data_IF_013558382257
#
_entry.id   IF_013558382257
#
_cell.length_a   1.000
_cell.length_b   1.000
_cell.length_c   1.000
_cell.angle_alpha   90.00
_cell.angle_beta   90.00
_cell.angle_gamma   90.00
#
_symmetry.space_group_name_H-M   'P 1'
#
loop_
_entity.id
_entity.type
_entity.pdbx_description
1 polymer ?
#
# COMPACT_ATOMS: atom_id res chain seq x y z
N UNK A 1 10.01 -4.34 -21.84
CA UNK A 1 8.39 -4.49 -22.15
C UNK A 1 7.10 -5.37 -21.63
N UNK A 2 8.26 -6.32 -21.38
CA UNK A 2 7.13 -7.34 -20.55
C UNK A 2 6.90 -7.30 -19.24
N UNK A 3 8.11 -6.71 -18.52
CA UNK A 3 8.07 -6.60 -17.10
C UNK A 3 6.68 -5.55 -16.84
N UNK A 4 6.81 -4.38 -17.36
CA UNK A 4 5.50 -3.64 -16.99
C UNK A 4 4.70 -3.90 -17.38
N UNK A 5 4.15 -4.95 -18.25
CA UNK A 5 2.79 -5.49 -18.19
C UNK A 5 2.65 -6.09 -17.19
N UNK A 6 3.58 -7.10 -16.45
CA UNK A 6 2.86 -7.61 -14.71
C UNK A 6 3.07 -6.49 -13.78
N UNK A 7 4.01 -5.56 -13.96
CA UNK A 7 3.50 -4.05 -12.51
C UNK A 7 1.98 -4.31 -13.22
N UNK A 8 1.58 -3.54 -14.29
CA UNK A 8 0.04 -3.00 -14.48
C UNK A 8 -0.97 -4.00 -13.64
N UNK A 9 -0.99 -5.72 -14.39
CA UNK A 9 -1.60 -6.43 -14.17
C UNK A 9 -1.66 -7.02 -12.50
N UNK A 10 -0.52 -6.32 -11.96
CA UNK A 10 -0.55 -6.46 -10.59
C UNK A 10 -1.25 -5.67 -9.80
N UNK A 11 -0.87 -4.40 -10.50
CA UNK A 11 -1.71 -2.93 -10.13
C UNK A 11 -3.19 -3.05 -10.39
N UNK A 12 -3.52 -3.58 -11.34
CA UNK A 12 -4.93 -3.07 -11.18
C UNK A 12 -5.58 -4.73 -10.12
N UNK A 13 -5.20 -5.87 -9.80
CA UNK A 13 -5.19 -6.64 -8.32
C UNK A 13 -5.19 -5.61 -7.49
N UNK A 14 -4.16 -5.32 -7.04
CA UNK A 14 -4.13 -3.99 -5.89
C UNK A 14 -5.70 -2.43 -6.04
N UNK A 15 -5.77 -2.51 -7.16
CA UNK A 15 -7.10 -1.58 -7.04
C UNK A 15 -7.97 -2.23 -7.20
N UNK A 16 -8.08 -3.58 -7.39
CA UNK A 16 -9.54 -4.24 -7.00
C UNK A 16 -9.68 -4.65 -5.51
N UNK A 17 -8.33 -4.53 -4.90
CA UNK A 17 -8.37 -5.40 -3.67
C UNK A 17 -8.61 -4.13 -2.86
N UNK A 18 -8.23 -2.89 -3.01
CA UNK A 18 -7.59 -1.63 -2.40
C UNK A 18 -9.82 -1.08 -2.54
N UNK A 19 -10.18 -1.05 -3.76
CA UNK A 19 -11.43 -0.58 -3.61
C UNK A 19 -12.63 -1.30 -2.62
N UNK A 20 -12.09 -2.67 -3.12
CA UNK A 20 -13.37 -3.80 -1.38
C UNK A 20 -12.96 -3.53 -0.46
N UNK A 21 -11.50 -3.67 -0.16
CA UNK A 21 -11.67 -3.01 1.17
C UNK A 21 -11.54 -2.40 1.52
N UNK A 22 -11.35 -1.15 1.03
CA UNK A 22 -12.15 0.36 1.49
C UNK A 22 -13.30 0.86 1.38
N UNK A 23 -13.95 0.01 0.50
CA UNK A 23 -15.80 0.16 0.65
C UNK A 23 -16.36 -0.04 2.07
N UNK A 24 -15.44 -1.33 2.38
CA UNK A 24 -16.31 -1.93 3.43
C UNK A 24 -15.91 -1.29 4.77
N UNK A 25 -15.02 -0.58 4.91
CA UNK A 25 -14.42 -0.03 6.25
C UNK A 25 -15.30 1.11 5.72
N UNK A 26 -15.55 2.19 4.97
CA UNK A 26 -16.82 3.11 4.88
C UNK A 26 -18.00 2.83 4.93
N UNK A 27 -18.49 1.53 4.38
CA UNK A 27 -19.72 1.48 4.81
C UNK A 27 -20.41 0.77 5.44
N UNK A 28 -19.89 -0.65 5.96
CA UNK A 28 -20.03 -1.86 6.63
C UNK A 28 -19.82 -0.83 8.56
N UNK A 29 -18.05 -0.60 8.08
CA UNK A 29 -17.28 -0.01 9.32
C UNK A 29 -16.76 -1.24 10.08
N UNK A 30 -16.44 -1.76 9.02
CA UNK A 30 -15.58 -3.37 9.72
C UNK A 30 -14.27 -3.63 8.79
N UNK A 31 -13.12 -3.35 9.73
CA UNK A 31 -11.99 -3.42 9.17
C UNK A 31 -11.49 -5.42 9.03
N UNK A 32 -11.60 -5.77 7.87
CA UNK A 32 -10.88 -6.90 7.10
C UNK A 32 -9.27 -6.65 7.37
N UNK A 33 -9.01 -7.93 8.10
CA UNK A 33 -7.70 -7.56 8.30
C UNK A 33 -7.07 -8.64 7.12
N UNK A 34 -7.10 -9.36 7.17
CA UNK A 34 -6.74 -10.29 5.72
C UNK A 34 -7.13 -10.01 4.57
N UNK A 35 -8.14 -8.96 4.57
CA UNK A 35 -7.98 -8.26 2.95
C UNK A 35 -7.32 -7.45 2.96
N UNK A 36 -6.51 -6.28 4.00
CA UNK A 36 -5.50 -5.89 4.18
C UNK A 36 -4.33 -6.28 3.68
N UNK A 37 -4.30 -7.61 4.72
CA UNK A 37 -2.60 -8.47 4.24
C UNK A 37 -2.53 -8.66 2.57
N UNK A 38 -3.92 -9.21 1.85
CA UNK A 38 -3.54 -9.10 0.75
C UNK A 38 -3.46 -8.26 -0.21
N UNK A 39 -3.67 -7.01 -0.08
CA UNK A 39 -3.88 -5.85 -0.53
C UNK A 39 -2.46 -4.98 -0.45
N UNK A 40 -1.98 -5.30 0.69
CA UNK A 40 -0.15 -4.88 1.21
C UNK A 40 -0.02 -6.21 0.57
N UNK A 41 0.32 -7.55 0.33
CA UNK A 41 1.61 -8.48 -0.30
C UNK A 41 1.10 -7.65 -1.86
N UNK A 42 0.28 -7.30 -2.54
CA UNK A 42 0.05 -6.93 -4.02
C UNK A 42 0.95 -5.36 -3.79
N UNK A 43 0.95 -4.57 -3.18
CA UNK A 43 2.03 -3.37 -2.77
C UNK A 43 3.57 -3.67 -2.73
N UNK A 44 3.32 -4.73 -2.11
CA UNK A 44 5.03 -5.39 -1.60
C UNK A 44 5.71 -5.43 -3.35
N UNK A 45 4.29 -6.29 -3.42
CA UNK A 45 5.00 -7.04 -5.10
C UNK A 45 5.24 -5.75 -6.10
N UNK A 46 4.75 -5.01 -6.01
CA UNK A 46 4.50 -3.82 -7.08
C UNK A 46 5.95 -3.42 -6.36
N UNK A 47 5.73 -2.65 -5.42
CA UNK A 47 7.32 -2.19 -5.19
C UNK A 47 9.03 -3.10 -5.68
N UNK A 48 8.46 -4.64 -5.47
CA UNK A 48 9.90 -5.25 -5.91
C UNK A 48 9.56 -5.01 -7.19
N UNK A 49 8.84 -5.51 -8.02
CA UNK A 49 9.14 -5.25 -9.62
C UNK A 49 9.30 -3.94 -9.98
N UNK A 50 9.10 -2.57 -9.31
CA UNK A 50 9.33 -1.15 -9.78
C UNK A 50 10.80 -1.07 -9.58
N UNK A 51 11.63 -1.86 -8.51
CA UNK A 51 12.92 -1.25 -8.11
C UNK A 51 13.66 -1.69 -9.42
N UNK A 52 14.53 -0.86 -9.66
CA UNK A 52 15.58 -0.52 -10.86
C UNK A 52 14.72 -0.27 -12.26
N UNK A 53 13.85 -0.20 -12.02
CA UNK A 53 12.99 0.81 -13.48
C UNK A 53 13.00 2.26 -13.29
N UNK A 54 13.78 2.78 -14.70
CA UNK A 54 13.54 4.56 -14.49
C UNK A 54 12.85 4.97 -14.56
N UNK A 55 11.63 4.01 -14.41
CA UNK A 55 9.99 5.13 -14.51
C UNK A 55 8.88 3.82 -13.58
N UNK A 56 8.36 4.81 -13.21
CA UNK A 56 7.04 4.17 -11.99
C UNK A 56 5.67 5.30 -12.54
N UNK A 57 5.14 4.50 -12.77
CA UNK A 57 3.56 4.86 -13.57
C UNK A 57 3.32 5.99 -12.36
N UNK A 58 2.73 6.95 -12.48
CA UNK A 58 1.91 8.33 -11.25
C UNK A 58 0.96 7.09 -10.75
N UNK A 59 0.19 6.63 -11.70
CA UNK A 59 -1.57 6.11 -11.05
C UNK A 59 -0.99 4.76 -10.02
N UNK A 60 0.02 4.22 -9.77
CA UNK A 60 0.13 3.79 -8.84
C UNK A 60 0.46 4.01 -7.45
N UNK A 61 1.54 5.26 -7.74
CA UNK A 61 1.58 6.29 -6.28
C UNK A 61 0.43 6.73 -6.14
N UNK A 62 -0.23 7.03 -6.71
CA UNK A 62 -1.44 8.21 -6.81
C UNK A 62 -2.51 7.12 -6.24
N UNK A 63 -2.75 5.81 -6.27
CA UNK A 63 -4.01 4.92 -5.69
C UNK A 63 -3.89 4.44 -4.22
N UNK A 64 -2.08 4.01 -3.58
CA UNK A 64 -1.07 3.93 -3.02
C UNK A 64 -1.37 4.96 -1.66
N UNK A 65 -0.97 6.31 -2.21
CA UNK A 65 -1.46 7.40 -1.30
C UNK A 65 -3.00 7.66 -1.17
N UNK A 66 -3.75 7.63 -2.00
CA UNK A 66 -5.16 7.81 -1.92
C UNK A 66 -5.59 6.53 -0.81
N UNK A 67 -4.99 5.57 -0.60
CA UNK A 67 -5.79 4.09 0.22
C UNK A 67 -5.05 5.03 1.46
N UNK A 68 -4.18 4.95 1.96
CA UNK A 68 -3.65 6.05 3.25
C UNK A 68 -4.68 6.68 3.61
N UNK A 69 -4.80 7.52 2.60
CA UNK A 69 -5.40 8.62 3.12
C UNK A 69 -6.75 8.31 3.41
N UNK A 70 -7.64 7.76 3.05
CA UNK A 70 -8.81 7.62 3.52
C UNK A 70 -8.92 6.58 4.49
N UNK A 71 -8.04 5.72 4.78
CA UNK A 71 -8.07 4.73 5.72
C UNK A 71 -7.31 5.82 7.38
N UNK A 72 -6.51 7.01 7.20
CA UNK A 72 -6.58 7.66 8.11
C UNK A 72 -7.55 8.77 8.20
N UNK A 73 -8.26 8.79 7.26
CA UNK A 73 -9.70 9.69 7.02
C UNK A 73 -10.50 8.80 8.00
N UNK A 74 -10.80 8.00 8.14
CA UNK A 74 -11.99 6.87 8.21
C UNK A 74 -11.68 6.08 9.75
N UNK A 75 -10.13 6.22 10.16
CA UNK A 75 -9.82 6.09 11.84
C UNK A 75 -10.21 6.95 12.34
N UNK A 76 -10.70 8.65 12.34
CA UNK A 76 -11.15 9.30 12.90
C UNK A 76 -12.33 9.03 13.44
N UNK A 77 -13.28 8.33 12.68
CA UNK A 77 -14.54 7.69 13.15
C UNK A 77 -14.73 6.49 13.80
N UNK A 78 -14.17 5.51 13.80
CA UNK A 78 -13.98 3.91 14.00
C UNK A 78 -12.51 3.79 15.52
N UNK A 79 -13.28 4.25 16.38
CA UNK A 79 -12.19 5.02 17.56
C UNK A 79 -12.11 3.60 17.96
N UNK A 80 -12.66 2.52 18.14
CA UNK A 80 -12.03 1.07 18.76
C UNK A 80 -10.35 0.56 17.59
N UNK A 81 -10.71 0.75 16.11
CA UNK A 81 -9.89 0.27 15.53
C UNK A 81 -8.97 1.43 14.85
N UNK A 82 -9.37 2.57 15.37
CA UNK A 82 -7.97 3.86 14.96
C UNK A 82 -6.65 3.65 15.10
N UNK A 83 -6.27 2.81 16.03
CA UNK A 83 -4.82 2.31 16.05
C UNK A 83 -4.26 1.66 14.72
N UNK A 84 -5.16 0.30 15.02
CA UNK A 84 -4.98 -0.58 13.63
C UNK A 84 -4.66 0.54 12.09
N UNK A 85 -6.32 1.09 12.20
CA UNK A 85 -6.29 1.76 10.59
C UNK A 85 -4.98 2.87 10.51
N UNK A 86 -4.60 3.13 11.55
CA UNK A 86 -3.67 3.91 11.62
C UNK A 86 -2.27 3.36 11.01
N UNK A 87 -1.84 2.26 11.90
CA UNK A 87 -0.57 0.99 11.46
C UNK A 87 -0.87 0.72 10.07
N UNK A 88 -1.87 0.26 9.73
CA UNK A 88 -2.15 0.25 7.88
C UNK A 88 -1.90 1.15 7.11
N UNK A 89 -2.33 2.49 7.33
CA UNK A 89 -1.96 3.51 6.70
C UNK A 89 -0.44 3.76 6.52
N UNK A 90 -0.07 4.04 7.56
CA UNK A 90 1.90 3.86 7.77
C UNK A 90 2.30 2.54 6.84
N UNK A 91 1.98 1.22 7.26
CA UNK A 91 2.32 0.12 5.76
C UNK A 91 2.11 0.32 4.38
N UNK A 92 1.11 1.33 4.07
CA UNK A 92 1.19 1.59 2.68
C UNK A 92 1.62 2.96 1.90
N UNK A 93 2.05 3.60 3.20
CA UNK A 93 3.14 4.77 2.89
C UNK A 93 4.37 4.41 2.69
N UNK A 94 4.65 3.36 3.65
CA UNK A 94 6.21 2.88 3.71
C UNK A 94 6.52 2.25 2.04
N UNK A 95 5.45 1.54 1.99
CA UNK A 95 5.80 1.07 0.59
C UNK A 95 6.00 2.29 -0.87
N UNK A 96 5.00 3.14 -0.42
CA UNK A 96 4.77 3.86 -1.62
C UNK A 96 6.77 5.15 -1.41
N UNK A 97 7.47 5.07 -0.17
CA UNK A 97 8.00 5.83 0.19
C UNK A 97 9.23 4.76 -0.43
N UNK A 98 9.34 3.50 -0.41
CA UNK A 98 10.17 2.04 -0.64
C UNK A 98 10.10 2.47 -2.47
N UNK A 99 9.29 2.37 -3.14
CA UNK A 99 9.09 2.69 -4.52
C UNK A 99 9.76 3.77 -5.09
N UNK A 100 9.41 5.45 -4.09
CA UNK A 100 10.13 6.49 -4.27
C UNK A 100 11.62 6.62 -4.27
N UNK A 101 12.11 5.95 -3.42
CA UNK A 101 13.52 5.40 -2.85
C UNK A 101 14.31 4.32 -4.04
N UNK A 102 13.24 3.91 -5.00
CA UNK A 102 14.33 2.32 -5.86
C UNK A 102 14.44 1.22 -4.97
N UNK A 103 13.61 1.23 -3.91
CA UNK A 103 13.87 0.13 -3.06
C UNK A 103 12.63 -1.22 -2.89
N UNK A 104 12.80 -1.82 -2.88
CA UNK A 104 11.64 -2.75 -2.02
C UNK A 104 11.95 -3.13 -0.26
N UNK A 105 11.07 -4.10 -0.02
CA UNK A 105 10.60 -4.14 1.21
C UNK A 105 11.88 -5.13 2.36
N UNK A 106 12.73 -5.83 1.57
CA UNK A 106 13.92 -6.80 1.44
C UNK A 106 14.89 -5.64 2.15
N UNK A 107 15.31 -4.84 1.12
CA UNK A 107 15.85 -3.26 1.97
C UNK A 107 15.96 -2.62 2.86
N UNK A 108 14.90 -3.09 3.78
CA UNK A 108 14.30 -2.86 4.97
C UNK A 108 14.74 -3.38 6.03
N UNK A 109 15.57 -4.38 6.48
CA UNK A 109 15.64 -5.27 7.45
C UNK A 109 15.89 -4.73 9.16
N UNK A 110 14.56 -5.24 10.02
CA UNK A 110 13.97 -4.83 10.85
C UNK A 110 15.03 -4.43 11.91
N UNK A 111 15.06 -3.61 12.50
CA UNK A 111 16.28 -2.85 14.22
C UNK A 111 17.37 -2.41 13.19
N UNK A 112 16.93 -2.22 12.17
CA UNK A 112 18.61 -1.44 11.89
C UNK A 112 18.08 0.46 11.17
N UNK A 113 18.30 1.31 12.43
CA UNK A 113 18.28 2.36 11.58
C UNK A 113 18.40 3.32 10.78
N UNK A 114 17.85 4.11 9.76
CA UNK A 114 18.69 5.05 8.71
C UNK A 114 19.27 5.93 9.24
N UNK A 115 20.74 5.66 8.94
CA UNK A 115 21.55 6.90 9.40
C UNK A 115 21.28 8.10 8.37
N UNK A 116 20.03 8.59 8.50
CA UNK A 116 19.83 9.72 7.28
C UNK A 116 21.44 11.12 7.44
#
# INVERSE_FOLDING_TARGET
MAEMSEVMATFERYKEEAGRFLLQVQTVRVLDFDAFDRLEAHGQEIARRLKGHSSVPKSVLHEMRVAAKILRAEALYMSTEQRAMNDMADRLEMTFDLILLDEDHSDRPPGIPRSL
#
